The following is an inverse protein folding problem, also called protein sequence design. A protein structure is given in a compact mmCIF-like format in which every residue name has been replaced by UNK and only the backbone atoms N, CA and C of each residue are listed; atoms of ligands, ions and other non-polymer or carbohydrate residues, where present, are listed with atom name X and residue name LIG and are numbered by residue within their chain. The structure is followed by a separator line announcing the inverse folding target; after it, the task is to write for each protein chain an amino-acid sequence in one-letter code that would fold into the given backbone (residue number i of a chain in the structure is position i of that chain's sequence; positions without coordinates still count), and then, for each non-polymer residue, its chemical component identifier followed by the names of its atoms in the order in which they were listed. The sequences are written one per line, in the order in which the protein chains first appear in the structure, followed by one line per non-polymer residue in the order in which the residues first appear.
data_IF_474450942928
#
_entry.id   IF_474450942928
#
_cell.length_a   1.000
_cell.length_b   1.000
_cell.length_c   1.000
_cell.angle_alpha   90.00
_cell.angle_beta   90.00
_cell.angle_gamma   90.00
#
_symmetry.space_group_name_H-M   'P 1'
#
loop_
_entity.id
_entity.type
_entity.pdbx_description
1 polymer ?
#
# COMPACT_ATOMS: atom_id res chain seq x y z
N UNK A 1 -25.52 0.30 -16.53
CA UNK A 1 -24.86 0.84 -15.32
C UNK A 1 -23.83 0.36 -14.60
N UNK A 2 -24.30 -1.42 -14.84
CA UNK A 2 -23.54 -2.11 -13.94
C UNK A 2 -22.02 -2.17 -15.31
N UNK A 3 -22.18 -2.26 -16.47
CA UNK A 3 -21.05 -2.21 -17.48
C UNK A 3 -20.40 -1.08 -17.40
N UNK A 4 -20.80 0.15 -17.43
CA UNK A 4 -20.27 1.15 -16.96
C UNK A 4 -19.19 1.65 -15.84
N UNK A 5 -19.41 0.97 -15.08
CA UNK A 5 -18.59 0.56 -13.54
C UNK A 5 -17.55 -0.29 -13.53
N UNK A 6 -17.47 -1.68 -14.99
CA UNK A 6 -16.65 -2.43 -14.63
C UNK A 6 -15.61 -1.70 -16.02
N UNK A 7 -16.03 -0.80 -17.13
CA UNK A 7 -15.25 -0.55 -17.68
C UNK A 7 -14.93 0.84 -17.92
N UNK A 8 -15.73 1.49 -18.62
CA UNK A 8 -15.39 2.70 -18.66
C UNK A 8 -14.85 3.81 -17.58
N UNK A 9 -15.75 3.68 -16.48
CA UNK A 9 -15.59 4.26 -15.09
C UNK A 9 -13.69 3.81 -14.62
N UNK A 10 -13.55 2.46 -14.69
CA UNK A 10 -12.02 2.13 -14.17
C UNK A 10 -11.11 3.20 -14.70
N UNK A 11 -11.24 2.77 -16.17
CA UNK A 11 -10.63 3.13 -17.47
C UNK A 11 -10.29 4.85 -17.29
N UNK A 12 -11.54 5.54 -16.69
CA UNK A 12 -11.03 6.79 -16.45
C UNK A 12 -10.76 7.07 -15.06
N UNK A 13 -10.72 6.23 -14.02
CA UNK A 13 -10.24 6.12 -12.71
C UNK A 13 -8.69 5.94 -13.44
N UNK A 14 -8.54 5.12 -13.61
CA UNK A 14 -7.10 4.72 -14.23
C UNK A 14 -6.02 5.98 -15.10
N UNK A 15 -6.86 6.52 -15.65
CA UNK A 15 -5.83 7.44 -16.70
C UNK A 15 -5.58 8.82 -16.09
N UNK A 16 -6.58 8.98 -14.80
CA UNK A 16 -6.00 10.08 -13.92
C UNK A 16 -4.82 9.96 -12.95
N UNK A 17 -4.83 8.27 -12.21
CA UNK A 17 -3.90 7.84 -11.46
C UNK A 17 -2.88 7.80 -12.49
N UNK A 18 -2.75 7.28 -13.40
CA UNK A 18 -1.58 7.39 -14.62
C UNK A 18 -1.00 8.80 -14.54
N UNK A 19 -1.68 9.41 -15.02
CA UNK A 19 -2.10 10.97 -15.41
C UNK A 19 -0.92 12.21 -14.08
N UNK A 20 -1.39 11.44 -12.91
CA UNK A 20 -1.21 12.27 -11.62
C UNK A 20 0.63 11.66 -11.25
N UNK A 21 0.31 9.88 -11.61
CA UNK A 21 1.48 9.48 -11.00
C UNK A 21 2.96 9.75 -12.28
N UNK A 22 2.32 9.45 -13.35
CA UNK A 22 3.60 10.14 -14.16
C UNK A 22 4.15 11.39 -13.62
N UNK A 23 3.13 12.34 -13.87
CA UNK A 23 3.62 13.79 -13.25
C UNK A 23 4.27 13.80 -11.92
N UNK A 24 3.74 13.03 -11.19
CA UNK A 24 4.58 12.59 -10.05
C UNK A 24 5.90 12.31 -9.93
N UNK A 25 6.45 11.44 -11.10
CA UNK A 25 8.03 10.75 -11.18
C UNK A 25 8.61 11.39 -12.00
N UNK A 26 7.72 12.10 -12.55
CA UNK A 26 8.59 13.16 -13.54
C UNK A 26 9.42 14.32 -12.81
N UNK A 27 8.18 14.68 -11.63
CA UNK A 27 8.61 15.98 -10.68
C UNK A 27 9.85 15.49 -9.55
N UNK A 28 9.51 14.01 -9.67
CA UNK A 28 10.78 13.84 -8.63
C UNK A 28 11.88 13.39 -9.37
N UNK A 29 12.38 12.97 -10.05
CA UNK A 29 13.18 12.67 -11.07
C UNK A 29 13.63 13.97 -11.49
N UNK A 30 13.01 15.17 -11.55
CA UNK A 30 13.55 16.66 -11.80
C UNK A 30 14.68 17.08 -10.79
N UNK A 31 14.55 16.45 -9.25
CA UNK A 31 15.53 16.87 -8.01
C UNK A 31 16.78 15.97 -8.63
N UNK A 32 18.15 16.80 -8.38
CA UNK A 32 19.36 16.44 -8.25
C UNK A 32 19.58 15.34 -7.32
N UNK A 33 19.91 13.87 -7.05
CA UNK A 33 20.75 13.52 -5.57
C UNK A 33 21.58 14.02 -4.78
N UNK A 34 20.97 14.87 -3.99
CA UNK A 34 21.97 15.66 -2.97
C UNK A 34 23.23 14.77 -3.11
N UNK A 35 24.58 15.21 -2.80
CA UNK A 35 25.85 15.00 -3.11
C UNK A 35 26.18 15.58 -1.88
N UNK A 36 26.70 14.26 -1.13
CA UNK A 36 27.31 13.69 0.38
C UNK A 36 28.46 15.35 -0.18
N UNK A 37 29.27 15.66 1.19
CA UNK A 37 30.04 16.66 0.85
C UNK A 37 31.62 16.15 2.11
N UNK A 38 30.74 15.56 2.68
CA UNK A 38 31.86 14.75 4.19
C UNK A 38 32.69 13.32 2.92
N UNK A 39 33.83 13.08 3.96
CA UNK A 39 34.07 12.37 3.67
C UNK A 39 33.39 10.49 3.78
N UNK A 40 33.08 10.10 2.93
CA UNK A 40 32.48 9.10 3.08
C UNK A 40 32.74 8.25 3.94
N UNK A 41 32.45 7.37 4.98
CA UNK A 41 32.45 6.46 6.11
C UNK A 41 32.06 5.05 5.90
N UNK A 42 31.80 4.83 4.59
CA UNK A 42 30.37 3.84 4.38
C UNK A 42 30.25 3.76 3.21
N UNK A 43 29.94 2.05 2.62
CA UNK A 43 29.51 1.42 1.58
C UNK A 43 27.79 2.24 1.54
N UNK A 44 27.70 2.83 0.01
CA UNK A 44 26.44 3.48 -0.16
C UNK A 44 26.12 2.60 -0.73
N UNK A 45 26.62 1.35 -2.00
CA UNK A 45 25.65 0.51 -2.08
C UNK A 45 24.92 -0.44 -1.60
N UNK A 46 25.74 -0.89 -0.71
CA UNK A 46 25.23 -1.56 0.33
C UNK A 46 23.94 -1.28 1.29
N UNK A 47 24.32 -0.29 1.59
CA UNK A 47 23.08 0.35 2.38
C UNK A 47 21.87 0.73 1.54
N UNK A 48 21.89 1.65 0.24
CA UNK A 48 20.89 1.45 -0.66
C UNK A 48 20.47 -0.21 -0.78
N UNK A 49 20.85 -1.21 -1.16
CA UNK A 49 20.35 -2.26 -1.33
C UNK A 49 19.65 -3.07 0.09
N UNK A 50 20.31 -2.97 1.08
CA UNK A 50 19.82 -3.42 2.14
C UNK A 50 18.45 -2.06 2.35
N UNK A 51 18.25 -1.04 2.40
CA UNK A 51 17.59 -0.35 2.19
C UNK A 51 16.02 -0.82 1.60
N UNK A 52 16.32 -1.06 0.26
CA UNK A 52 15.30 -1.87 -0.26
C UNK A 52 14.71 -3.21 0.12
N UNK A 53 15.66 -4.24 0.79
CA UNK A 53 15.47 -5.70 1.33
C UNK A 53 14.92 -4.99 2.69
N UNK A 54 14.94 -3.74 3.56
CA UNK A 54 14.44 -3.96 4.77
C UNK A 54 12.88 -4.54 4.81
N UNK A 55 12.30 -3.79 3.81
CA UNK A 55 10.90 -4.76 4.17
C UNK A 55 10.82 -6.39 4.07
N UNK A 56 11.52 -6.89 3.41
CA UNK A 56 11.63 -8.55 3.87
C UNK A 56 12.26 -8.78 4.76
N UNK A 57 13.24 -8.08 5.82
CA UNK A 57 14.22 -8.16 6.63
C UNK A 57 13.47 -7.18 8.26
N UNK A 58 12.12 -7.98 8.46
CA UNK A 58 11.46 -7.32 9.62
C UNK A 58 11.92 -7.14 10.84
N UNK A 59 13.26 -8.15 11.28
CA UNK A 59 14.43 -7.75 12.20
C UNK A 59 15.19 -6.88 11.90
N UNK A 60 15.67 -6.19 11.11
CA UNK A 60 15.93 -4.74 11.09
C UNK A 60 15.74 -3.77 11.60
N UNK A 61 14.02 -3.55 11.26
CA UNK A 61 13.61 -2.24 11.81
C UNK A 61 13.43 -2.17 13.24
N UNK A 62 13.44 -1.31 13.94
CA UNK A 62 13.20 -1.49 15.37
C UNK A 62 11.76 -1.70 16.04
N UNK A 63 11.21 -0.80 14.92
CA UNK A 63 9.67 -0.97 15.51
C UNK A 63 9.31 -2.45 15.36
N UNK A 64 9.47 -3.08 14.48
CA UNK A 64 8.87 -4.68 13.62
C UNK A 64 9.55 -5.63 14.35
N UNK A 65 10.81 -5.83 14.87
CA UNK A 65 11.78 -6.17 15.83
C UNK A 65 10.96 -6.50 17.10
N UNK A 66 10.77 -5.65 17.86
CA UNK A 66 9.74 -5.48 19.06
C UNK A 66 8.34 -6.49 19.09
N UNK A 67 8.04 -5.64 17.85
CA UNK A 67 6.36 -6.32 17.82
C UNK A 67 6.16 -6.90 16.32
N UNK A 68 6.87 -7.63 16.39
CA UNK A 68 6.41 -8.48 14.98
C UNK A 68 5.02 -8.88 13.76
N UNK A 69 4.22 -8.99 15.40
CA UNK A 69 2.34 -9.30 14.75
C UNK A 69 2.42 -8.18 13.97
N UNK A 70 3.27 -6.68 14.21
CA UNK A 70 2.17 -5.52 13.17
C UNK A 70 3.01 -5.50 11.98
N UNK A 71 4.29 -6.55 12.07
CA UNK A 71 4.75 -6.83 10.39
C UNK A 71 3.66 -7.71 9.73
N UNK A 72 3.14 -8.41 10.28
CA UNK A 72 2.05 -9.96 10.00
C UNK A 72 0.66 -8.63 9.63
N UNK A 73 -0.03 -7.93 10.70
CA UNK A 73 -0.97 -7.05 9.80
C UNK A 73 -0.33 -5.94 8.90
N UNK A 74 0.43 -5.95 8.79
CA UNK A 74 0.70 -5.12 7.64
C UNK A 74 0.60 -5.63 5.92
N UNK A 75 1.60 -6.90 5.91
CA UNK A 75 1.31 -7.84 5.20
C UNK A 75 0.03 -7.98 4.52
N UNK A 76 -0.45 -8.92 5.43
CA UNK A 76 -1.61 -9.31 5.26
C UNK A 76 -3.06 -8.29 4.41
N UNK A 77 -2.60 -6.77 4.92
CA UNK A 77 -3.52 -6.28 4.82
C UNK A 77 -2.67 -5.43 3.17
N UNK A 78 -1.66 -5.77 3.01
CA UNK A 78 -1.14 -4.98 1.44
C UNK A 78 -1.71 -6.14 0.50
N UNK A 79 -1.85 -7.32 0.69
CA UNK A 79 -1.90 -8.70 0.15
C UNK A 79 -3.36 -8.85 -0.02
N UNK A 80 -4.26 -8.50 0.79
CA UNK A 80 -5.33 -8.24 0.58
C UNK A 80 -6.01 -7.18 -0.44
N UNK A 81 -5.38 -5.81 -0.34
CA UNK A 81 -5.78 -4.58 -1.02
C UNK A 81 -4.83 -5.02 -2.54
N UNK A 82 -3.88 -5.81 -2.56
CA UNK A 82 -3.72 -6.43 -3.91
C UNK A 82 -4.46 -7.20 -4.80
N UNK A 83 -5.25 -8.07 -3.69
CA UNK A 83 -5.95 -9.44 -4.39
C UNK A 83 -7.75 -8.54 -4.86
N UNK A 84 -7.86 -7.54 -3.68
CA UNK A 84 -9.00 -6.92 -4.34
C UNK A 84 -8.75 -5.81 -5.56
N UNK A 85 -7.60 -5.21 -5.50
CA UNK A 85 -7.32 -4.55 -7.16
C UNK A 85 -7.34 -5.91 -8.19
N UNK A 86 -6.66 -7.19 -8.10
CA UNK A 86 -6.50 -7.66 -9.15
C UNK A 86 -7.91 -8.44 -9.56
N UNK A 87 -8.60 -8.17 -8.35
CA UNK A 87 -10.22 -8.86 -9.03
C UNK A 87 -11.16 -7.68 -9.48
N UNK A 88 -10.73 -6.37 -9.57
CA UNK A 88 -11.75 -5.44 -10.03
C UNK A 88 -11.53 -6.12 -11.34
N UNK A 89 -9.45 -6.15 -11.77
CA UNK A 89 -9.45 -6.86 -13.12
C UNK A 89 -9.41 -8.33 -14.05
N UNK A 90 -9.79 -9.23 -12.97
CA UNK A 90 -10.25 -10.42 -13.39
C UNK A 90 -11.94 -10.59 -13.85
N UNK A 91 -12.32 -10.02 -12.87
CA UNK A 91 -13.98 -10.25 -12.56
C UNK A 91 -14.70 -9.85 -14.16
N UNK A 92 -13.95 -8.88 -14.75
CA UNK A 92 -14.87 -8.32 -15.99
C UNK A 92 -13.87 -8.76 -16.99
N UNK A 93 -12.29 -8.59 -17.17
CA UNK A 93 -11.73 -9.31 -18.65
C UNK A 93 -11.51 -10.32 -18.88
N UNK A 94 -11.63 -11.47 -17.38
CA UNK A 94 -11.20 -12.72 -17.53
C UNK A 94 -11.97 -13.82 -16.20
N UNK A 95 -13.14 -13.39 -16.08
CA UNK A 95 -14.00 -13.79 -15.30
C UNK A 95 -14.48 -15.59 -14.78
N UNK A 96 -13.43 -16.70 -16.05
CA UNK A 96 -13.28 -17.71 -16.24
C UNK A 96 -12.23 -18.08 -15.19
N UNK A 97 -11.16 -17.22 -14.69
CA UNK A 97 -10.16 -17.48 -13.86
C UNK A 97 -10.90 -16.82 -12.19
N UNK A 98 -12.19 -17.15 -12.18
CA UNK A 98 -12.55 -16.80 -10.91
C UNK A 98 -13.41 -18.25 -10.42
N UNK A 99 -12.75 -19.44 -10.45
CA UNK A 99 -13.46 -20.75 -10.13
C UNK A 99 -13.47 -20.87 -8.72
N UNK A 100 -13.99 -21.68 -7.52
CA UNK A 100 -14.71 -21.38 -6.87
C UNK A 100 -13.71 -21.88 -5.66
N UNK A 101 -12.00 -22.25 -5.71
CA UNK A 101 -11.44 -22.38 -5.03
C UNK A 101 -10.35 -20.52 -4.89
N UNK A 102 -10.65 -19.95 -5.91
CA UNK A 102 -10.08 -18.95 -6.43
C UNK A 102 -11.18 -17.87 -5.58
N UNK A 103 -12.02 -17.87 -5.59
CA UNK A 103 -13.15 -16.92 -5.09
C UNK A 103 -13.00 -17.30 -3.50
N UNK A 104 -12.83 -18.57 -3.08
CA UNK A 104 -12.53 -18.55 -1.55
C UNK A 104 -11.37 -17.56 -0.93
N UNK A 105 -10.15 -18.33 -1.91
CA UNK A 105 -8.85 -17.23 -1.30
C UNK A 105 -8.69 -16.30 -1.58
N UNK A 106 -10.19 -15.37 -2.69
CA UNK A 106 -9.93 -13.94 -2.37
C UNK A 106 -10.48 -13.79 -1.20
N UNK A 107 -12.03 -13.98 -1.12
CA UNK A 107 -12.75 -13.86 0.17
C UNK A 107 -11.98 -14.10 1.63
N UNK A 108 -11.38 -15.28 1.82
CA UNK A 108 -10.42 -14.84 2.76
C UNK A 108 -9.54 -14.12 3.37
N UNK A 109 -8.95 -13.57 2.42
CA UNK A 109 -7.73 -12.49 2.18
C UNK A 109 -8.28 -11.05 2.33
N UNK A 110 -9.32 -10.83 1.94
CA UNK A 110 -10.31 -9.64 1.95
C UNK A 110 -11.05 -9.57 3.41
N UNK A 111 -11.51 -11.21 4.01
CA UNK A 111 -12.07 -10.90 5.35
C UNK A 111 -10.75 -10.52 6.46
N UNK A 112 -9.52 -11.37 6.35
CA UNK A 112 -8.68 -10.72 7.13
C UNK A 112 -8.25 -9.49 7.06
N UNK A 113 -8.27 -8.81 5.95
CA UNK A 113 -7.75 -7.53 5.45
C UNK A 113 -8.70 -6.56 6.28
N UNK A 114 -9.45 -6.91 6.10
CA UNK A 114 -11.41 -6.00 6.79
C UNK A 114 -11.01 -6.00 8.28
N UNK A 115 -10.62 -7.17 8.98
CA UNK A 115 -10.53 -7.09 10.56
C UNK A 115 -9.27 -6.39 10.67
N UNK A 116 -7.93 -6.47 10.51
CA UNK A 116 -6.96 -5.61 10.54
C UNK A 116 -7.43 -4.33 9.99
N UNK A 117 -8.39 -3.91 9.41
CA UNK A 117 -8.09 -2.84 9.28
C UNK A 117 -9.04 -1.62 9.69
N UNK A 118 -10.14 -2.40 10.32
CA UNK A 118 -10.74 -2.49 11.98
C UNK A 118 -9.85 -2.02 12.89
N UNK A 119 -9.16 -2.71 13.17
CA UNK A 119 -8.07 -2.56 14.30
C UNK A 119 -7.56 -1.88 14.13
N UNK A 120 -7.00 -1.24 13.06
CA UNK A 120 -6.01 -0.54 12.67
C UNK A 120 -6.87 1.32 12.81
N UNK A 121 -8.27 1.39 12.41
CA UNK A 121 -9.03 2.27 12.55
C UNK A 121 -9.88 2.24 14.17
N UNK A 122 -9.62 1.37 14.72
CA UNK A 122 -9.90 1.83 16.40
C UNK A 122 -8.77 2.12 17.03
N UNK A 123 -7.51 1.61 16.73
CA UNK A 123 -6.31 2.12 16.84
C UNK A 123 -6.22 3.85 16.99
N UNK A 124 -6.31 4.19 15.71
CA UNK A 124 -7.18 5.50 15.24
C UNK A 124 -7.64 6.99 15.85
N UNK A 125 -8.80 6.12 16.29
CA UNK A 125 -10.04 6.27 16.90
C UNK A 125 -9.57 6.68 18.56
N UNK A 126 -9.02 5.44 18.80
CA UNK A 126 -8.80 5.24 20.21
C UNK A 126 -7.76 5.53 21.06
N UNK A 127 -6.27 5.67 20.60
CA UNK A 127 -5.18 5.41 21.15
C UNK A 127 -4.86 7.14 20.89
N UNK A 128 -4.47 7.78 22.33
CA UNK A 128 -4.21 9.51 22.68
C UNK A 128 -3.09 9.60 21.60
N UNK A 129 -2.24 8.63 21.80
CA UNK A 129 -0.55 8.63 20.14
C UNK A 129 -1.19 8.93 19.17
N UNK A 130 -2.01 7.68 18.49
CA UNK A 130 -2.48 7.88 17.38
C UNK A 130 -2.89 9.51 17.20
N UNK A 131 -4.11 9.44 17.76
CA UNK A 131 -5.32 10.72 17.59
C UNK A 131 -4.27 12.44 17.54
N UNK A 132 -3.15 12.10 17.88
CA UNK A 132 -2.03 13.74 18.16
C UNK A 132 -1.20 13.61 16.52
N UNK A 133 -1.23 12.12 16.00
CA UNK A 133 -0.50 11.82 14.94
C UNK A 133 -0.98 12.05 13.34
N UNK A 134 -2.36 11.57 13.51
CA UNK A 134 -3.19 11.79 12.14
C UNK A 134 -3.78 13.21 12.02
N UNK A 135 -4.03 12.87 10.24
CA UNK A 135 -4.53 13.50 9.71
C UNK A 135 -5.42 13.45 9.10
N UNK A 136 -6.69 14.01 8.85
CA UNK A 136 -7.97 13.97 8.19
C UNK A 136 -8.14 12.83 7.42
N UNK A 137 -7.19 12.91 6.60
CA UNK A 137 -6.50 11.76 5.66
C UNK A 137 -6.45 10.32 6.04
N UNK A 138 -5.82 10.25 7.30
CA UNK A 138 -5.71 9.16 8.07
C UNK A 138 -6.51 8.23 8.45
N UNK A 139 -7.72 9.20 8.89
CA UNK A 139 -8.95 8.44 9.33
C UNK A 139 -10.44 8.11 7.79
N UNK A 140 -10.31 8.85 6.96
CA UNK A 140 -11.28 8.86 5.27
C UNK A 140 -10.32 7.44 5.13
N UNK A 141 -9.03 7.66 4.79
CA UNK A 141 -8.83 6.39 3.78
C UNK A 141 -8.58 4.82 4.70
N UNK A 142 -8.47 5.47 6.05
CA UNK A 142 -8.79 3.88 6.71
C UNK A 142 -10.30 3.47 7.32
N UNK A 143 -11.14 4.52 6.97
CA UNK A 143 -12.65 4.17 6.67
C UNK A 143 -13.04 3.29 5.21
N UNK A 144 -12.23 4.26 4.45
CA UNK A 144 -12.76 3.85 3.02
C UNK A 144 -12.19 2.21 2.93
N UNK A 145 -11.10 2.30 3.63
CA UNK A 145 -10.54 1.06 3.37
C UNK A 145 -11.60 -0.15 4.14
N UNK A 146 -11.70 0.34 5.18
CA UNK A 146 -13.20 -0.68 5.81
C UNK A 146 -14.03 -1.00 5.10
N UNK A 147 -14.98 0.09 4.75
CA UNK A 147 -15.95 -0.08 3.68
C UNK A 147 -15.78 -0.78 2.27
N UNK A 148 -14.71 -1.19 2.03
CA UNK A 148 -14.05 -1.50 0.61
C UNK A 148 -13.89 -2.77 1.01
N UNK A 149 -13.35 -3.07 1.87
CA UNK A 149 -13.18 -4.77 2.18
C UNK A 149 -14.44 -5.33 2.59
N UNK A 150 -15.36 -4.81 3.14
CA UNK A 150 -16.62 -5.21 3.23
C UNK A 150 -17.37 -5.20 2.25
N UNK A 151 -17.01 -4.44 1.24
CA UNK A 151 -17.74 -4.65 -0.09
C UNK A 151 -17.39 -6.02 -0.86
N UNK A 152 -16.04 -5.70 -1.16
CA UNK A 152 -15.27 -7.08 -1.87
C UNK A 152 -16.03 -8.17 -1.45
N UNK A 153 -15.60 -8.15 0.05
CA UNK A 153 -16.27 -9.89 0.44
C UNK A 153 -17.42 -10.13 -0.31
N UNK A 154 -17.94 -9.88 -0.13
CA UNK A 154 -19.61 -9.90 -0.83
C UNK A 154 -19.75 -10.01 -2.09
N UNK A 155 -19.11 -8.89 -3.21
CA UNK A 155 -18.83 -9.07 -4.13
C UNK A 155 -18.00 -10.58 -5.16
N UNK A 156 -17.36 -10.98 -4.08
CA UNK A 156 -16.61 -12.30 -4.78
C UNK A 156 -17.80 -13.47 -4.34
N UNK A 157 -19.01 -13.16 -4.17
CA UNK A 157 -20.53 -14.04 -4.55
C UNK A 157 -20.94 -14.05 -6.13
N UNK A 158 -20.11 -13.24 -6.80
CA UNK A 158 -20.35 -12.78 -8.45
C UNK A 158 -21.57 -12.39 -8.62
N UNK A 159 -22.29 -12.67 -8.12
CA UNK A 159 -23.94 -11.81 -7.61
C UNK A 159 -24.31 -10.53 -8.33
N UNK A 160 -24.26 -10.46 -10.28
CA UNK A 160 -24.63 -9.16 -10.40
C UNK A 160 -25.66 -8.40 -9.83
N UNK A 161 -26.96 -8.95 -9.58
CA UNK A 161 -28.38 -8.50 -9.10
C UNK A 161 -27.27 -7.79 -7.82
N UNK A 162 -26.68 -8.32 -6.88
CA UNK A 162 -26.40 -8.07 -5.54
C UNK A 162 -26.00 -6.68 -5.49
N UNK A 163 -26.53 -6.15 -4.60
CA UNK A 163 -26.14 -4.29 -4.14
C UNK A 163 -24.28 -4.34 -4.26
N UNK A 164 -23.46 -5.28 -3.32
CA UNK A 164 -22.25 -5.00 -3.18
C UNK A 164 -21.47 -5.18 -4.58
N UNK A 165 -21.91 -5.74 -5.71
CA UNK A 165 -21.75 -6.01 -7.20
C UNK A 165 -21.05 -4.90 -7.53
N UNK A 166 -21.94 -4.63 -8.27
CA UNK A 166 -21.81 -2.57 -8.75
C UNK A 166 -21.33 -2.00 -7.77
N UNK A 167 -21.59 -1.77 -6.50
CA UNK A 167 -20.88 -0.59 -5.20
C UNK A 167 -19.48 -0.89 -5.72
N UNK A 168 -18.79 -2.28 -5.67
CA UNK A 168 -17.40 -3.06 -5.48
C UNK A 168 -16.64 -2.24 -6.76
N UNK A 169 -17.14 -2.44 -7.88
CA UNK A 169 -16.40 -1.66 -9.05
C UNK A 169 -16.90 0.18 -8.52
N UNK A 170 -17.58 1.11 -7.88
CA UNK A 170 -17.51 2.23 -7.96
C UNK A 170 -16.59 2.64 -7.11
N UNK A 171 -16.74 2.10 -5.72
CA UNK A 171 -15.93 2.27 -4.39
C UNK A 171 -14.20 2.14 -4.83
N UNK A 172 -13.88 0.80 -5.82
CA UNK A 172 -12.75 0.79 -6.57
C UNK A 172 -12.24 1.85 -7.33
N UNK A 173 -13.35 2.21 -8.50
CA UNK A 173 -12.97 2.99 -9.17
C UNK A 173 -12.25 4.75 -8.42
N UNK A 174 -13.59 4.83 -7.57
CA UNK A 174 -13.06 6.04 -6.74
C UNK A 174 -11.87 6.00 -5.61
N UNK A 175 -11.65 4.78 -5.31
CA UNK A 175 -10.41 4.48 -4.99
C UNK A 175 -8.72 4.34 -5.71
N UNK A 176 -8.96 4.16 -6.77
CA UNK A 176 -7.89 3.95 -7.82
C UNK A 176 -8.22 5.73 -8.44
N UNK A 177 -8.65 6.47 -8.76
CA UNK A 177 -9.02 8.16 -8.87
C UNK A 177 -7.89 8.90 -7.39
N UNK A 178 -8.52 8.42 -5.90
CA UNK A 178 -8.45 9.27 -5.34
C UNK A 178 -6.93 9.01 -4.61
N UNK A 179 -6.61 7.82 -4.77
CA UNK A 179 -5.08 6.94 -4.35
C UNK A 179 -4.23 8.34 -4.19
N UNK A 180 -4.01 8.68 -5.43
CA UNK A 180 -2.84 9.81 -6.02
C UNK A 180 -2.71 11.15 -5.26
N UNK A 181 -4.27 11.33 -4.55
CA UNK A 181 -4.12 12.94 -4.05
C UNK A 181 -4.01 12.88 -2.63
N UNK A 182 -3.74 11.34 -2.11
CA UNK A 182 -4.08 10.74 -0.53
C UNK A 182 -3.02 10.18 0.06
N UNK A 183 -2.39 9.99 1.26
CA UNK A 183 -1.39 9.45 1.87
C UNK A 183 -1.04 8.01 1.44
N UNK A 184 -2.29 7.40 1.10
CA UNK A 184 -1.83 5.68 0.03
C UNK A 184 -1.11 6.22 -1.15
N UNK A 185 -0.95 7.58 -1.10
CA UNK A 185 0.31 7.73 -2.82
C UNK A 185 1.74 6.93 -2.35
N UNK A 186 2.19 7.00 -1.33
CA UNK A 186 2.97 6.31 -0.49
C UNK A 186 4.23 5.16 -1.22
N UNK A 187 3.22 4.48 -2.00
CA UNK A 187 4.15 2.98 -2.69
C UNK A 187 4.42 3.84 -3.98
N UNK A 188 4.57 4.79 -4.17
CA UNK A 188 5.12 5.91 -5.53
C UNK A 188 6.37 6.31 -5.18
N UNK A 189 6.44 7.15 -3.78
CA UNK A 189 7.44 6.96 -3.06
C UNK A 189 8.70 6.39 -2.20
N UNK A 190 8.12 5.34 -2.08
CA UNK A 190 8.61 4.19 -1.71
C UNK A 190 10.38 4.17 -1.90
N UNK A 191 10.02 3.59 -3.14
CA UNK A 191 11.60 3.46 -4.26
C UNK A 191 12.56 4.66 -3.95
N UNK A 192 11.69 6.06 -4.13
CA UNK A 192 12.98 6.98 -4.06
C UNK A 192 13.37 7.08 -2.63
N UNK A 193 12.04 7.24 -1.50
CA UNK A 193 12.97 6.66 -0.37
C UNK A 193 13.73 5.84 0.24
N UNK A 194 13.85 4.68 -0.49
CA UNK A 194 14.88 3.60 0.27
C UNK A 194 15.98 4.11 -0.63
N UNK A 195 16.04 4.39 -1.98
CA UNK A 195 17.58 4.43 -2.48
C UNK A 195 18.13 6.23 -1.63
N UNK A 196 17.30 6.58 -1.63
CA UNK A 196 18.03 8.46 -0.49
C UNK A 196 18.16 8.07 0.72
N UNK A 197 17.87 7.02 1.50
CA UNK A 197 17.85 6.72 2.91
C UNK A 197 19.28 5.88 2.72
N UNK A 198 19.14 4.96 2.05
CA UNK A 198 20.33 4.34 1.43
C UNK A 198 21.68 4.92 1.42
N UNK A 199 21.82 5.70 0.46
CA UNK A 199 22.59 6.53 -0.16
C UNK A 199 23.35 7.57 0.80
N UNK A 200 22.03 8.36 2.02
CA UNK A 200 22.83 9.08 2.64
C UNK A 200 23.30 8.21 3.75
N UNK A 201 22.89 7.51 4.79
CA UNK A 201 22.98 7.33 5.85
C UNK A 201 24.11 5.97 5.67
N UNK A 202 24.51 5.25 4.26
CA UNK A 202 25.49 3.96 3.62
C UNK A 202 26.63 5.28 3.56
N UNK A 203 26.61 6.31 2.73
CA UNK A 203 27.67 7.38 2.59
C UNK A 203 28.37 7.32 4.07
N UNK A 204 27.32 8.08 5.49
CA UNK A 204 27.99 7.91 6.79
C UNK A 204 28.21 7.03 7.70
N UNK A 205 28.21 6.02 6.94
CA UNK A 205 29.05 4.60 7.55
C UNK A 205 27.68 3.94 8.80
N UNK A 206 26.49 4.59 8.77
CA UNK A 206 25.65 4.38 9.70
C UNK A 206 24.33 3.87 9.62
N UNK A 207 24.41 2.78 8.23
CA UNK A 207 23.36 2.22 7.69
C UNK A 207 24.24 1.17 6.87
N UNK A 208 23.69 0.05 6.87
CA UNK A 208 23.15 -0.97 7.60
C UNK A 208 23.59 -1.58 8.99
N UNK A 209 22.67 -1.41 9.87
CA UNK A 209 23.73 -1.93 11.38
C UNK A 209 24.27 -2.79 10.91
N UNK A 210 25.46 -3.40 11.31
CA UNK A 210 26.25 -4.30 11.13
C UNK A 210 26.18 -4.64 12.88
N UNK A 211 25.77 -5.60 13.49
CA UNK A 211 26.12 -6.23 14.71
C UNK A 211 27.77 -6.14 14.91
N UNK A 212 28.21 -5.51 15.42
CA UNK A 212 29.44 -6.19 15.90
C UNK A 212 30.79 -4.94 15.68
N UNK A 213 30.65 -4.07 15.11
CA UNK A 213 31.87 -2.74 15.29
C UNK A 213 30.76 -1.49 15.95
N UNK A 214 31.00 -1.58 17.19
CA UNK A 214 30.92 -0.30 17.96
C UNK A 214 32.82 -0.03 18.38
N UNK A 215 33.24 0.90 17.26
CA UNK A 215 34.28 1.24 17.66
C UNK A 215 34.77 1.81 18.71
#
# INVERSE_FOLDING_TARGET
MLELLKHEVQYVALAIMGLVYISKVIWILSFKPMKERTPGRGMEKKAITASFFSLFMPWTMESTSKKWYKWIEFAVFHVGIAAAIIASFIIPEAPEMMTAQVIVVFKVLMALSFFIVILRLGRRLFSPVNKIISHPDDYFSVAMMVIWFFVAFFAMDLNESHWSFPAFFAITAFLIAYVPFSKMSHYILWPFSRYYFGKHFGHRGTYPKIKGEFL
#
